data_IF_086730991359
#
_entry.id   IF_086730991359
#
_cell.length_a   1.000
_cell.length_b   1.000
_cell.length_c   1.000
_cell.angle_alpha   90.00
_cell.angle_beta   90.00
_cell.angle_gamma   90.00
#
_symmetry.space_group_name_H-M   'P 1'
#
loop_
_entity.id
_entity.type
_entity.pdbx_description
1 polymer ?
#
# COMPACT_ATOMS: atom_id res chain seq x y z
N UNK A 1 72.36 -13.79 -4.51
CA UNK A 1 71.36 -13.59 -2.93
C UNK A 1 71.33 -12.29 -2.37
N UNK A 2 70.12 -12.09 -1.94
CA UNK A 2 69.25 -10.81 -1.37
C UNK A 2 70.02 -10.63 -0.13
N UNK A 3 70.12 -9.98 0.27
CA UNK A 3 70.07 -9.62 1.94
C UNK A 3 68.70 -9.27 2.13
N UNK A 4 68.26 -10.53 3.36
CA UNK A 4 67.00 -9.88 4.36
C UNK A 4 67.63 -8.82 4.95
N UNK A 5 66.86 -8.07 4.84
CA UNK A 5 66.34 -6.88 6.07
C UNK A 5 65.55 -7.45 7.41
N UNK A 6 66.40 -7.53 8.14
CA UNK A 6 65.64 -7.67 9.63
C UNK A 6 65.57 -6.56 10.56
N UNK A 7 64.32 -6.64 11.23
CA UNK A 7 64.23 -5.87 12.25
C UNK A 7 64.40 -5.89 13.24
N UNK A 8 64.93 -5.51 14.55
CA UNK A 8 64.61 -5.83 15.97
C UNK A 8 63.49 -5.65 16.83
N UNK A 9 62.44 -6.58 17.60
CA UNK A 9 61.58 -5.93 18.08
C UNK A 9 61.90 -6.77 19.26
N UNK A 10 61.13 -6.76 20.49
CA UNK A 10 61.20 -7.05 21.69
C UNK A 10 60.29 -8.80 21.42
N UNK A 11 61.39 -9.45 21.59
CA UNK A 11 61.20 -10.91 21.41
C UNK A 11 61.58 -11.84 19.87
N UNK A 12 62.06 -11.24 19.20
CA UNK A 12 62.99 -11.07 18.39
C UNK A 12 63.19 -10.79 16.77
N UNK A 13 64.13 -11.35 15.55
CA UNK A 13 64.22 -10.39 14.11
C UNK A 13 63.29 -10.39 13.52
N UNK A 14 62.19 -10.05 13.15
CA UNK A 14 60.95 -10.08 11.65
C UNK A 14 62.17 -10.19 10.61
N UNK A 15 61.59 -10.64 9.57
CA UNK A 15 62.01 -10.49 8.09
C UNK A 15 60.82 -10.06 7.41
N UNK A 16 61.11 -9.50 6.37
CA UNK A 16 59.64 -9.12 5.45
C UNK A 16 59.85 -10.38 4.05
N UNK A 17 58.30 -11.07 4.52
CA UNK A 17 57.90 -11.99 3.40
C UNK A 17 58.12 -11.90 1.90
N UNK A 18 58.26 -12.74 1.07
CA UNK A 18 58.94 -13.01 -0.31
C UNK A 18 57.31 -12.78 -1.07
N UNK A 19 57.84 -12.46 -2.34
CA UNK A 19 56.19 -12.86 -2.76
C UNK A 19 55.53 -14.12 -3.38
N UNK A 20 56.29 -15.13 -2.79
CA UNK A 20 55.82 -16.98 -2.74
C UNK A 20 55.03 -16.90 -1.13
N UNK A 21 55.68 -16.30 -0.12
CA UNK A 21 54.80 -16.42 1.32
C UNK A 21 53.42 -15.62 0.90
N UNK A 22 53.12 -15.20 0.47
CA UNK A 22 51.94 -14.04 0.21
C UNK A 22 50.97 -14.93 -0.40
N UNK A 23 50.94 -16.19 -1.08
CA UNK A 23 50.27 -17.01 -1.68
C UNK A 23 49.81 -18.05 -0.62
N UNK A 24 50.53 -18.35 0.27
CA UNK A 24 50.03 -19.33 1.08
C UNK A 24 49.29 -18.54 2.19
N UNK A 25 49.56 -17.56 3.03
CA UNK A 25 48.86 -16.33 3.32
C UNK A 25 47.22 -16.15 3.08
N UNK A 26 47.21 -15.80 1.68
CA UNK A 26 45.69 -15.98 0.81
C UNK A 26 45.05 -17.49 1.24
N UNK A 27 45.12 -18.33 1.48
CA UNK A 27 44.80 -19.71 1.81
C UNK A 27 44.19 -19.81 2.99
N UNK A 28 44.87 -19.67 4.18
CA UNK A 28 44.68 -19.84 5.74
C UNK A 28 43.81 -19.14 6.14
N UNK A 29 43.81 -17.74 5.68
CA UNK A 29 43.26 -16.58 6.28
C UNK A 29 41.59 -16.94 6.18
N UNK A 30 40.97 -16.56 7.43
CA UNK A 30 39.47 -16.77 7.93
C UNK A 30 38.85 -15.57 7.03
N UNK A 31 38.78 -14.69 6.44
CA UNK A 31 38.11 -13.65 5.87
C UNK A 31 36.84 -14.14 5.16
N UNK A 32 35.83 -13.49 5.95
CA UNK A 32 34.39 -13.64 5.69
C UNK A 32 34.13 -13.41 3.73
N UNK A 33 33.01 -14.44 3.56
CA UNK A 33 32.24 -14.50 2.26
C UNK A 33 32.56 -13.27 1.52
N UNK A 34 31.86 -12.36 1.82
CA UNK A 34 31.96 -10.68 0.97
C UNK A 34 32.77 -10.16 0.86
N UNK A 35 34.26 -10.14 1.07
CA UNK A 35 35.21 -9.58 0.85
C UNK A 35 36.17 -10.52 -0.45
N UNK A 36 35.73 -11.74 -0.23
CA UNK A 36 36.42 -12.63 -1.55
C UNK A 36 35.35 -12.47 -2.55
N UNK A 37 34.26 -11.58 -2.78
CA UNK A 37 33.54 -11.09 -4.09
C UNK A 37 34.26 -9.86 -4.69
N UNK A 38 34.77 -8.59 -3.63
CA UNK A 38 35.00 -7.48 -3.97
C UNK A 38 36.25 -7.78 -4.54
N UNK A 39 36.96 -8.71 -4.12
CA UNK A 39 38.72 -9.08 -4.56
C UNK A 39 38.33 -10.03 -5.96
N UNK A 40 37.08 -10.26 -6.71
CA UNK A 40 36.71 -10.47 -7.52
C UNK A 40 36.94 -9.29 -8.61
N UNK A 41 36.46 -8.40 -8.16
CA UNK A 41 36.44 -6.99 -8.97
C UNK A 41 37.45 -5.94 -9.06
N UNK A 42 38.57 -6.85 -8.40
CA UNK A 42 39.90 -6.09 -8.12
C UNK A 42 39.95 -4.95 -7.07
N UNK A 43 38.67 -5.02 -6.00
CA UNK A 43 38.60 -3.71 -5.09
C UNK A 43 39.32 -4.62 -3.57
N UNK A 44 40.63 -4.38 -3.36
CA UNK A 44 41.12 -4.76 -1.91
C UNK A 44 40.17 -3.14 -1.11
N UNK A 45 39.84 -3.94 -0.37
CA UNK A 45 39.21 -2.96 1.09
C UNK A 45 39.89 -3.76 2.23
N UNK A 46 40.50 -2.98 2.86
CA UNK A 46 41.48 -2.86 4.11
C UNK A 46 40.66 -3.04 5.57
N UNK A 47 41.66 -3.52 6.69
CA UNK A 47 40.58 -3.63 7.84
C UNK A 47 40.56 -2.27 8.46
N UNK A 48 40.15 -0.89 7.97
CA UNK A 48 40.07 -0.10 8.74
C UNK A 48 38.45 0.03 8.57
N UNK A 49 38.28 0.98 9.57
CA UNK A 49 36.30 1.34 9.90
C UNK A 49 36.13 2.15 8.95
N UNK A 50 37.09 2.74 8.20
CA UNK A 50 36.43 3.88 6.94
C UNK A 50 36.61 2.60 5.84
N UNK A 51 37.85 1.86 5.80
CA UNK A 51 36.84 1.27 4.20
C UNK A 51 35.91 0.22 4.12
N UNK A 52 35.84 -0.55 5.11
CA UNK A 52 34.69 -0.95 5.46
C UNK A 52 33.52 -0.17 5.25
N UNK A 53 32.71 0.57 5.98
CA UNK A 53 31.61 1.74 5.91
C UNK A 53 31.74 2.22 4.62
N UNK A 54 33.04 2.62 3.15
CA UNK A 54 33.08 3.17 2.09
C UNK A 54 32.33 1.49 1.35
N UNK A 55 32.94 0.60 1.31
CA UNK A 55 32.48 -0.93 0.83
C UNK A 55 30.82 -1.07 1.17
N UNK A 56 30.87 -1.10 2.61
CA UNK A 56 29.48 -1.05 2.91
C UNK A 56 28.23 -0.19 1.84
N UNK A 57 28.14 0.92 1.90
CA UNK A 57 27.63 2.03 1.42
C UNK A 57 27.80 1.83 -0.11
N UNK A 58 28.53 1.88 -0.77
CA UNK A 58 29.12 1.28 -1.68
C UNK A 58 28.10 0.01 -2.40
N UNK A 59 28.17 -1.08 -2.06
CA UNK A 59 27.51 -2.13 -2.45
C UNK A 59 25.61 -1.64 -2.04
N UNK A 60 25.51 -0.92 -1.06
CA UNK A 60 23.95 -0.95 -0.71
C UNK A 60 23.35 -0.14 -1.81
N UNK A 61 24.19 1.46 -2.30
CA UNK A 61 23.90 1.96 -3.53
C UNK A 61 23.96 1.33 -4.84
N UNK A 62 24.88 0.46 -4.75
CA UNK A 62 24.74 -0.35 -6.25
C UNK A 62 23.24 -1.50 -6.07
N UNK A 63 22.95 -1.96 -4.82
CA UNK A 63 22.07 -2.70 -4.86
C UNK A 63 20.68 -2.18 -5.05
N UNK A 64 20.24 -0.86 -4.70
CA UNK A 64 19.75 0.17 -4.74
C UNK A 64 19.25 0.32 -6.45
N UNK A 65 20.26 0.99 -7.01
CA UNK A 65 19.99 1.19 -8.20
C UNK A 65 19.80 0.14 -9.31
N UNK A 66 20.43 -1.15 -8.88
CA UNK A 66 20.12 -2.19 -9.32
C UNK A 66 18.39 -2.74 -9.56
N UNK A 67 17.76 -2.61 -8.37
CA UNK A 67 16.15 -2.58 -7.56
C UNK A 67 15.38 -1.77 -8.06
N UNK A 68 15.94 -0.65 -8.57
CA UNK A 68 15.45 0.56 -9.17
C UNK A 68 15.72 0.58 -10.92
N UNK A 69 16.20 -0.37 -11.80
CA UNK A 69 16.25 -0.75 -12.69
C UNK A 69 15.33 -1.41 -13.03
N UNK A 70 15.35 -2.66 -12.08
CA UNK A 70 14.84 -3.75 -12.16
C UNK A 70 13.01 -3.51 -12.07
N UNK A 71 12.39 -2.68 -10.88
CA UNK A 71 11.59 -1.93 -11.10
C UNK A 71 10.93 -1.33 -12.02
N UNK A 72 11.46 -0.30 -12.86
CA UNK A 72 11.52 0.57 -13.80
C UNK A 72 11.15 -0.09 -15.03
N UNK A 73 11.97 -1.35 -15.38
CA UNK A 73 12.36 -2.61 -16.35
C UNK A 73 10.91 -3.38 -16.02
N UNK A 74 10.56 -3.77 -15.24
CA UNK A 74 8.94 -4.43 -15.31
C UNK A 74 8.01 -3.52 -14.90
N UNK A 75 8.32 -2.44 -14.50
CA UNK A 75 7.12 -1.53 -15.21
C UNK A 75 6.72 -1.08 -16.22
N UNK A 76 7.78 -0.59 -16.89
CA UNK A 76 7.70 -0.60 -18.45
C UNK A 76 6.93 -1.52 -18.91
N UNK A 77 7.61 -2.76 -18.75
CA UNK A 77 6.84 -4.24 -19.13
C UNK A 77 5.68 -4.45 -18.78
N UNK A 78 4.95 -4.56 -18.02
CA UNK A 78 3.82 -4.33 -17.45
C UNK A 78 2.74 -3.16 -18.09
N UNK A 79 3.00 -2.03 -18.42
CA UNK A 79 2.66 -1.35 -18.94
C UNK A 79 2.37 -1.59 -20.58
N UNK A 80 3.57 -1.87 -20.78
CA UNK A 80 3.46 -2.12 -22.29
C UNK A 80 2.85 -3.45 -22.62
N UNK A 81 2.57 -4.62 -21.72
CA UNK A 81 1.75 -5.65 -21.79
C UNK A 81 -0.10 -5.17 -21.41
N UNK A 82 -0.38 -4.29 -20.37
CA UNK A 82 -1.55 -3.91 -20.53
C UNK A 82 -2.50 -3.03 -21.28
N UNK A 83 -1.28 -1.88 -22.31
CA UNK A 83 -1.64 -1.22 -23.68
C UNK A 83 -2.50 -2.28 -24.65
N UNK A 84 -1.26 -3.70 -25.03
CA UNK A 84 -1.31 -4.72 -26.16
C UNK A 84 -2.06 -5.42 -25.59
N UNK A 85 -2.64 -5.84 -24.42
CA UNK A 85 -4.65 -6.51 -23.48
C UNK A 85 -5.41 -5.20 -24.13
N UNK A 86 -4.84 -4.11 -23.81
CA UNK A 86 -6.21 -3.18 -23.75
C UNK A 86 -6.45 -3.11 -25.90
N UNK A 87 -5.56 -3.11 -26.34
CA UNK A 87 -5.42 -3.29 -27.74
C UNK A 87 -6.43 -4.48 -28.41
N UNK A 88 -6.15 -5.33 -27.76
CA UNK A 88 -6.06 -6.52 -28.15
C UNK A 88 -7.75 -7.00 -27.52
N UNK A 89 -8.21 -6.19 -26.66
CA UNK A 89 -9.76 -6.47 -26.41
C UNK A 89 -10.51 -5.35 -27.31
N UNK A 90 -10.43 -3.94 -27.23
CA UNK A 90 -10.84 -3.17 -28.32
C UNK A 90 -10.96 -3.65 -29.76
N UNK A 91 -9.81 -4.31 -30.76
CA UNK A 91 -10.03 -5.09 -31.89
C UNK A 91 -11.01 -6.24 -32.04
N UNK A 92 -11.25 -6.78 -30.67
CA UNK A 92 -11.92 -8.04 -30.50
C UNK A 92 -13.53 -7.43 -29.89
N UNK A 93 -13.97 -6.20 -29.35
CA UNK A 93 -15.18 -5.40 -29.95
C UNK A 93 -15.53 -5.02 -31.52
N UNK A 94 -14.38 -4.41 -31.70
CA UNK A 94 -14.52 -4.19 -33.51
C UNK A 94 -15.01 -5.60 -34.21
N UNK A 95 -14.56 -6.73 -33.81
CA UNK A 95 -14.42 -7.96 -34.44
C UNK A 95 -16.06 -8.20 -34.18
N UNK A 96 -17.02 -8.64 -33.13
CA UNK A 96 -17.75 -8.38 -32.78
C UNK A 96 -18.98 -7.78 -33.47
N UNK A 97 -18.66 -6.14 -32.81
CA UNK A 97 -19.85 -5.55 -33.49
C UNK A 97 -19.93 -5.65 -34.97
N UNK A 98 -18.35 -5.79 -35.98
CA UNK A 98 -18.41 -5.72 -37.35
C UNK A 98 -19.58 -7.35 -37.82
N UNK A 99 -18.94 -8.49 -36.72
CA UNK A 99 -20.10 -9.61 -37.45
C UNK A 99 -22.10 -9.22 -36.92
N UNK A 100 -21.79 -8.53 -35.86
CA UNK A 100 -23.45 -7.98 -35.95
C UNK A 100 -23.97 -7.26 -36.83
N UNK A 101 -23.14 -6.21 -36.94
CA UNK A 101 -23.46 -5.41 -38.38
C UNK A 101 -23.88 -5.94 -39.60
N UNK A 102 -22.98 -7.29 -39.79
CA UNK A 102 -23.12 -7.84 -41.10
C UNK A 102 -24.56 -8.95 -41.11
N UNK A 103 -24.64 -9.67 -39.63
CA UNK A 103 -26.29 -9.79 -39.61
C UNK A 103 -27.23 -8.96 -39.35
N UNK A 104 -27.50 -8.14 -39.08
CA UNK A 104 -28.31 -6.93 -38.91
C UNK A 104 -28.47 -6.36 -40.44
N UNK A 105 -27.38 -6.25 -41.54
CA UNK A 105 -27.41 -5.52 -42.96
C UNK A 105 -28.31 -6.97 -43.82
N UNK A 106 -28.52 -8.22 -43.37
CA UNK A 106 -28.93 -8.84 -44.04
C UNK A 106 -30.65 -9.00 -43.66
N UNK A 107 -30.57 -8.55 -42.75
CA UNK A 107 -32.21 -8.41 -42.50
C UNK A 107 -33.16 -7.31 -42.42
N UNK A 108 -32.66 -6.41 -43.06
CA UNK A 108 -32.81 -5.06 -42.50
C UNK A 108 -33.53 -4.31 -43.96
N UNK A 109 -33.43 -5.12 -45.11
CA UNK A 109 -33.52 -4.46 -46.42
C UNK A 109 -34.95 -4.61 -47.63
N UNK A 110 -35.66 -4.41 -46.43
CA UNK A 110 -37.33 -4.46 -46.40
C UNK A 110 -37.57 -3.30 -45.47
N UNK A 111 -37.69 -2.02 -45.82
CA UNK A 111 -38.78 -1.07 -45.83
C UNK A 111 -38.55 0.23 -46.31
N UNK A 112 -39.34 1.12 -46.62
CA UNK A 112 -39.64 2.45 -47.21
C UNK A 112 -38.97 3.86 -46.52
N UNK A 113 -38.56 4.78 -47.34
CA UNK A 113 -39.02 5.66 -46.95
C UNK A 113 -40.05 6.79 -46.25
N UNK A 114 -40.10 7.71 -45.82
CA UNK A 114 -40.51 9.14 -45.79
C UNK A 114 -40.03 10.20 -45.48
N UNK A 115 -40.28 11.23 -45.54
CA UNK A 115 -39.80 12.89 -45.81
C UNK A 115 -40.02 13.62 -44.46
N UNK A 116 -39.18 14.90 -44.34
CA UNK A 116 -39.45 16.29 -44.36
C UNK A 116 -39.48 16.85 -42.93
N UNK A 117 -38.23 18.17 -42.63
CA UNK A 117 -38.89 19.71 -41.98
C UNK A 117 -39.39 20.02 -40.84
N UNK A 118 -39.16 20.52 -39.92
CA UNK A 118 -39.21 22.47 -40.34
C UNK A 118 -37.95 23.23 -38.71
N UNK A 119 -37.74 24.36 -39.62
CA UNK A 119 -37.17 25.50 -38.97
C UNK A 119 -38.08 26.12 -37.81
N UNK A 120 -37.42 26.93 -36.54
CA UNK A 120 -36.88 28.08 -37.01
C UNK A 120 -35.99 28.89 -35.61
N UNK A 121 -35.61 30.02 -35.96
CA UNK A 121 -35.04 31.37 -35.70
C UNK A 121 -34.72 31.93 -34.13
N UNK A 122 -33.62 32.44 -34.17
CA UNK A 122 -33.82 34.31 -33.29
C UNK A 122 -33.56 33.79 -31.83
N UNK A 123 -32.69 34.62 -30.77
CA UNK A 123 -32.10 36.47 -31.79
C UNK A 123 -30.56 36.26 -30.65
N UNK A 124 -29.57 37.36 -31.05
CA UNK A 124 -28.76 38.26 -30.27
C UNK A 124 -29.27 39.21 -28.92
N UNK A 125 -27.56 39.36 -28.29
CA UNK A 125 -26.40 39.41 -28.90
C UNK A 125 -26.07 39.27 -27.58
N UNK A 126 -24.82 40.44 -26.58
CA UNK A 126 -23.93 40.96 -27.45
C UNK A 126 -22.59 41.02 -27.03
N UNK A 127 -21.15 41.59 -27.22
CA UNK A 127 -19.96 42.25 -26.81
C UNK A 127 -19.98 42.18 -25.19
N UNK A 128 -18.78 41.96 -24.66
CA UNK A 128 -17.04 41.57 -24.57
C UNK A 128 -16.42 41.99 -23.42
N UNK A 129 -15.06 41.63 -23.11
CA UNK A 129 -13.91 41.55 -24.30
C UNK A 129 -12.58 40.95 -23.42
N UNK A 130 -11.31 40.62 -24.55
CA UNK A 130 -10.24 40.31 -23.69
C UNK A 130 -9.88 40.14 -22.66
N UNK A 131 -9.05 38.43 -22.61
CA UNK A 131 -7.74 38.18 -22.33
C UNK A 131 -6.58 39.44 -22.09
N UNK A 132 -5.88 38.72 -20.78
CA UNK A 132 -4.75 38.83 -20.83
C UNK A 132 -3.69 37.78 -19.49
N UNK A 133 -2.41 37.79 -19.85
CA UNK A 133 -1.56 36.93 -19.29
C UNK A 133 -0.76 38.20 -18.12
N UNK A 134 -0.29 37.28 -17.44
CA UNK A 134 0.56 37.78 -15.92
C UNK A 134 1.34 36.58 -16.06
N UNK A 135 2.36 36.66 -15.60
CA UNK A 135 3.79 36.21 -15.54
C UNK A 135 3.87 36.47 -14.02
N UNK A 136 4.46 34.66 -12.91
CA UNK A 136 4.86 34.93 -11.88
C UNK A 136 6.14 34.77 -11.89
N UNK A 137 6.82 36.14 -10.86
CA UNK A 137 8.57 36.37 -10.82
C UNK A 137 8.82 35.27 -9.92
N UNK A 138 9.95 34.74 -10.07
CA UNK A 138 11.28 34.52 -9.42
C UNK A 138 11.73 35.18 -8.36
N UNK A 139 11.56 35.14 -6.57
CA UNK A 139 12.26 36.06 -6.21
C UNK A 139 14.10 35.46 -5.87
N UNK A 140 14.96 36.13 -6.31
CA UNK A 140 15.78 36.24 -5.91
C UNK A 140 16.35 36.77 -4.43
N UNK A 141 16.96 35.41 -3.69
CA UNK A 141 17.45 35.74 -2.52
C UNK A 141 18.56 35.95 -2.57
N UNK A 142 19.49 37.41 -2.06
CA UNK A 142 21.09 37.45 -1.76
C UNK A 142 20.95 37.17 -0.59
N UNK A 143 22.14 36.03 0.09
CA UNK A 143 22.46 35.59 1.12
C UNK A 143 23.73 35.85 1.82
N UNK A 144 24.13 36.52 2.24
CA UNK A 144 25.43 36.74 2.97
C UNK A 144 25.65 36.58 4.40
N UNK A 145 26.54 35.86 5.14
CA UNK A 145 26.82 35.90 6.31
C UNK A 145 25.92 35.69 7.37
N UNK A 146 25.79 34.19 7.99
CA UNK A 146 26.35 34.21 9.41
C UNK A 146 25.80 32.77 10.12
N UNK A 147 26.88 31.84 10.23
CA UNK A 147 26.66 30.38 10.77
C UNK A 147 26.41 30.31 12.75
N UNK A 148 25.17 31.17 13.27
CA UNK A 148 24.79 30.77 14.33
C UNK A 148 23.75 31.10 14.66
N UNK A 149 22.95 31.54 13.96
CA UNK A 149 21.32 31.75 14.18
C UNK A 149 20.11 30.67 13.38
N UNK A 150 20.22 29.34 12.99
CA UNK A 150 19.42 28.11 12.89
C UNK A 150 18.62 27.51 13.48
N UNK A 151 19.80 27.36 14.85
CA UNK A 151 19.42 26.16 15.76
C UNK A 151 18.45 26.47 16.74
N UNK A 152 18.37 28.00 17.12
CA UNK A 152 17.45 28.53 18.01
C UNK A 152 16.20 28.63 17.35
N UNK A 153 15.94 28.55 16.21
CA UNK A 153 14.89 28.61 15.38
C UNK A 153 14.29 27.35 15.41
N UNK A 154 14.84 26.20 14.77
CA UNK A 154 14.54 25.18 14.77
C UNK A 154 13.77 24.45 16.52
N UNK A 155 14.82 24.78 17.16
CA UNK A 155 13.88 24.04 18.68
C UNK A 155 12.91 25.18 18.87
N UNK A 156 12.60 26.66 18.52
CA UNK A 156 11.26 26.85 19.09
C UNK A 156 10.27 26.24 17.94
N UNK A 157 10.28 26.04 16.73
CA UNK A 157 9.57 25.22 15.66
C UNK A 157 9.53 23.83 16.56
N UNK A 158 10.02 23.20 16.85
CA UNK A 158 9.70 21.78 17.24
C UNK A 158 8.85 22.04 19.05
N UNK A 159 9.30 23.10 19.34
CA UNK A 159 8.32 23.06 20.87
C UNK A 159 7.01 23.76 20.76
N UNK A 160 6.63 24.83 19.51
CA UNK A 160 5.40 24.69 18.73
C UNK A 160 4.72 23.41 18.30
N UNK A 161 5.64 22.56 17.78
CA UNK A 161 4.70 21.22 17.54
C UNK A 161 4.54 20.43 18.48
N UNK A 162 5.05 20.63 19.45
CA UNK A 162 4.92 19.41 20.38
C UNK A 162 3.78 19.70 21.10
N UNK A 163 3.23 21.39 21.35
CA UNK A 163 1.89 21.64 21.76
C UNK A 163 0.93 21.79 21.00
N UNK A 164 1.16 21.84 20.10
CA UNK A 164 -0.47 21.59 18.75
C UNK A 164 -0.32 20.12 19.00
N UNK A 165 0.64 19.06 18.88
CA UNK A 165 0.35 17.78 18.79
C UNK A 165 -0.49 17.55 20.73
N UNK A 166 0.12 18.30 21.54
CA UNK A 166 -0.79 17.69 22.75
C UNK A 166 -1.80 18.77 22.79
N UNK A 167 -2.34 20.14 22.52
CA UNK A 167 -3.50 20.36 22.10
C UNK A 167 -4.81 19.30 21.40
N UNK A 168 -4.07 18.89 20.25
CA UNK A 168 -4.70 17.62 19.98
C UNK A 168 -5.01 16.37 20.38
N UNK A 169 -4.13 16.12 20.69
CA UNK A 169 -4.22 14.52 21.62
C UNK A 169 -5.27 15.16 23.06
N UNK A 170 -5.51 16.49 23.53
CA UNK A 170 -6.12 16.58 24.39
C UNK A 170 -7.76 17.05 23.72
N UNK A 171 -7.85 17.26 22.94
CA UNK A 171 -9.74 17.66 22.21
C UNK A 171 -9.97 16.13 21.96
N UNK A 172 -9.00 15.39 21.12
CA UNK A 172 -9.36 13.68 21.31
C UNK A 172 -9.67 12.64 22.34
N UNK A 173 -8.90 13.15 23.79
CA UNK A 173 -9.19 12.68 25.14
C UNK A 173 -10.67 13.35 25.45
N UNK A 174 -10.75 14.64 25.11
CA UNK A 174 -12.28 15.32 25.79
C UNK A 174 -13.27 14.77 24.50
N UNK A 175 -13.15 14.30 23.45
CA UNK A 175 -14.19 13.96 22.81
C UNK A 175 -14.32 13.13 22.95
N UNK A 176 -13.58 12.17 23.27
CA UNK A 176 -14.05 10.63 23.86
C UNK A 176 -14.36 10.48 25.47
N UNK A 177 -14.08 11.54 25.94
CA UNK A 177 -14.89 11.36 27.66
C UNK A 177 -16.00 12.12 27.42
N UNK A 178 -16.92 12.60 26.07
CA UNK A 178 -18.41 13.31 26.32
C UNK A 178 -18.91 12.17 25.37
N UNK A 179 -18.54 10.99 25.37
CA UNK A 179 -19.45 9.86 24.50
C UNK A 179 -19.99 8.80 26.38
N UNK A 180 -21.35 9.28 26.47
CA UNK A 180 -22.09 8.57 27.23
C UNK A 180 -21.98 6.84 27.24
N UNK A 181 -21.35 6.09 28.43
CA UNK A 181 -21.00 5.07 28.12
C UNK A 181 -21.59 3.51 27.58
N UNK A 182 -23.32 4.10 27.26
CA UNK A 182 -23.91 3.49 26.42
C UNK A 182 -23.85 3.47 24.82
N UNK A 183 -23.47 5.05 24.09
CA UNK A 183 -23.40 5.04 23.16
C UNK A 183 -22.28 4.45 21.98
N UNK A 184 -21.12 4.84 23.15
CA UNK A 184 -19.98 3.82 22.84
C UNK A 184 -20.01 2.51 22.29
N UNK A 185 -20.91 1.89 22.57
CA UNK A 185 -21.16 0.21 21.93
C UNK A 185 -21.89 0.02 20.44
N UNK A 186 -22.60 0.81 20.14
CA UNK A 186 -23.45 1.00 19.02
C UNK A 186 -22.60 1.18 17.46
N UNK A 187 -23.25 0.65 16.61
CA UNK A 187 -22.81 1.01 15.00
C UNK A 187 -23.76 1.65 14.50
N UNK A 188 -22.64 2.64 13.72
CA UNK A 188 -23.38 3.64 13.21
C UNK A 188 -23.20 3.48 11.45
N UNK A 189 -24.28 3.32 10.55
CA UNK A 189 -23.98 3.16 9.21
C UNK A 189 -25.37 3.81 8.89
N UNK A 190 -24.79 5.04 7.79
CA UNK A 190 -26.15 6.02 7.01
C UNK A 190 -26.64 6.49 7.71
N UNK A 191 -25.92 7.29 9.19
CA UNK A 191 -26.72 7.97 10.15
C UNK A 191 -28.05 7.41 10.50
N UNK A 192 -27.65 6.00 11.01
CA UNK A 192 -28.27 5.18 11.70
C UNK A 192 -27.93 4.48 12.60
N UNK A 193 -27.83 4.43 13.76
CA UNK A 193 -27.33 3.40 14.89
C UNK A 193 -28.29 1.56 15.37
N UNK A 194 -27.04 1.01 15.54
CA UNK A 194 -27.60 -0.25 15.25
C UNK A 194 -26.79 -1.03 16.50
N UNK A 195 -27.74 -1.99 17.24
CA UNK A 195 -26.65 -3.09 18.14
C UNK A 195 -26.54 -4.17 17.80
N UNK A 196 -25.19 -4.54 17.52
CA UNK A 196 -24.52 -5.56 16.93
C UNK A 196 -24.38 -6.62 17.70
N UNK A 197 -24.28 -6.30 19.16
CA UNK A 197 -23.20 -6.99 19.62
C UNK A 197 -24.13 -8.82 19.58
N UNK A 198 -25.24 -9.18 19.60
CA UNK A 198 -25.89 -10.49 19.58
C UNK A 198 -25.33 -11.13 18.11
N UNK A 199 -24.88 -10.34 17.19
CA UNK A 199 -24.47 -10.44 15.78
C UNK A 199 -23.37 -10.42 15.15
N UNK A 200 -22.62 -10.26 16.32
CA UNK A 200 -20.65 -10.34 15.94
C UNK A 200 -20.14 -11.93 15.61
N UNK A 201 -20.98 -12.77 16.70
CA UNK A 201 -20.29 -14.19 16.47
C UNK A 201 -20.83 -14.54 15.51
N UNK A 202 -21.80 -14.07 14.92
CA UNK A 202 -22.60 -14.41 13.74
C UNK A 202 -22.32 -13.92 12.89
N UNK A 203 -21.23 -13.34 12.63
CA UNK A 203 -20.94 -11.87 11.30
C UNK A 203 -20.43 -13.09 10.33
N UNK A 204 -20.39 -13.12 9.15
CA UNK A 204 -19.38 -13.94 8.16
C UNK A 204 -18.23 -13.49 7.88
N UNK A 205 -17.44 -12.00 7.67
CA UNK A 205 -16.51 -11.37 8.10
C UNK A 205 -15.43 -12.06 9.68
N UNK A 206 -16.10 -12.62 10.54
CA UNK A 206 -16.00 -12.49 11.39
C UNK A 206 -15.86 -11.58 12.66
N UNK A 207 -15.85 -12.06 14.00
CA UNK A 207 -15.69 -10.82 15.19
C UNK A 207 -15.08 -9.67 15.34
N UNK A 208 -13.94 -9.93 14.64
CA UNK A 208 -12.55 -8.99 14.33
C UNK A 208 -13.19 -7.79 13.50
N UNK A 209 -13.57 -8.10 12.43
CA UNK A 209 -14.24 -7.38 11.16
C UNK A 209 -15.58 -6.35 11.69
N UNK A 210 -16.62 -6.85 12.10
CA UNK A 210 -17.17 -5.90 12.77
C UNK A 210 -17.35 -5.42 14.27
N UNK A 211 -15.73 -5.79 15.17
CA UNK A 211 -15.61 -4.90 16.22
C UNK A 211 -15.04 -3.93 15.47
N UNK A 212 -14.24 -3.59 14.58
CA UNK A 212 -13.72 -2.39 13.67
C UNK A 212 -14.58 -1.56 13.58
N UNK A 213 -15.97 -1.51 12.87
CA UNK A 213 -17.31 -0.52 13.45
C UNK A 213 -17.65 -0.08 14.71
N UNK A 214 -17.33 -0.72 15.65
CA UNK A 214 -17.75 -0.05 17.20
C UNK A 214 -17.70 0.93 17.20
N UNK A 215 -18.80 2.08 18.06
CA UNK A 215 -18.19 2.90 18.92
C UNK A 215 -18.16 4.24 17.82
N UNK A 216 -18.51 4.48 16.38
CA UNK A 216 -18.06 5.13 15.24
C UNK A 216 -19.66 4.89 14.14
N UNK A 217 -19.35 6.05 13.46
CA UNK A 217 -20.00 6.18 11.69
C UNK A 217 -18.73 4.77 11.69
N UNK A 218 -19.32 3.82 10.41
CA UNK A 218 -18.42 2.47 9.63
C UNK A 218 -19.10 2.84 8.28
N UNK A 219 -19.67 3.61 7.87
CA UNK A 219 -20.56 3.28 6.40
C UNK A 219 -20.01 3.19 4.99
N UNK A 220 -18.68 3.81 4.76
CA UNK A 220 -17.87 3.99 3.97
C UNK A 220 -16.57 2.05 4.37
N UNK A 221 -16.84 1.65 5.09
CA UNK A 221 -16.41 0.01 6.05
C UNK A 221 -17.48 -0.65 5.33
N UNK A 222 -19.13 -0.30 5.67
CA UNK A 222 -20.10 -1.21 5.60
C UNK A 222 -20.29 -1.25 3.89
N UNK A 223 -20.28 -0.33 3.14
CA UNK A 223 -20.31 -0.18 1.82
C UNK A 223 -19.59 -0.82 0.99
N UNK A 224 -18.33 -0.91 1.32
CA UNK A 224 -17.37 -1.31 0.59
C UNK A 224 -17.05 -2.88 0.95
N UNK A 225 -17.18 -3.14 2.18
CA UNK A 225 -16.45 -4.98 2.31
C UNK A 225 -18.07 -5.80 1.84
N UNK A 226 -19.47 -5.10 1.89
CA UNK A 226 -20.64 -5.39 1.44
C UNK A 226 -20.95 -5.05 0.09
N UNK A 227 -19.71 -4.27 -0.83
CA UNK A 227 -19.84 -4.42 -1.84
C UNK A 227 -20.16 -5.57 -3.38
N UNK A 228 -19.71 -6.84 -2.50
CA UNK A 228 -19.97 -7.77 -3.47
C UNK A 228 -20.66 -9.20 -2.74
N UNK A 229 -21.42 -8.76 -2.06
CA UNK A 229 -22.28 -9.32 -0.73
C UNK A 229 -23.61 -9.50 -1.71
N UNK A 230 -24.87 -9.92 -1.25
CA UNK A 230 -26.10 -10.26 -1.30
C UNK A 230 -26.61 -9.36 -0.62
N UNK A 231 -26.38 -8.03 -0.66
CA UNK A 231 -27.39 -6.44 -0.70
C UNK A 231 -28.38 -6.53 -0.17
N UNK A 232 -29.37 -6.93 -0.57
CA UNK A 232 -30.94 -7.80 0.09
C UNK A 232 -30.60 -8.46 1.31
N UNK A 233 -30.21 -9.80 1.53
CA UNK A 233 -30.12 -10.06 2.65
C UNK A 233 -28.62 -9.12 4.01
N UNK A 234 -27.90 -8.46 3.42
CA UNK A 234 -26.97 -7.22 4.21
C UNK A 234 -28.00 -6.80 4.86
N UNK A 235 -29.08 -5.63 4.13
CA UNK A 235 -29.39 -4.57 4.58
C UNK A 235 -30.50 -5.09 5.57
N UNK A 236 -31.67 -6.43 4.81
CA UNK A 236 -32.42 -6.94 5.63
C UNK A 236 -31.99 -7.32 7.56
N UNK A 237 -30.94 -7.78 7.14
CA UNK A 237 -30.02 -8.28 8.25
C UNK A 237 -29.90 -7.21 9.39
N UNK A 238 -29.18 -6.64 8.67
CA UNK A 238 -28.82 -4.41 9.78
C UNK A 238 -29.85 -4.38 10.33
N UNK A 239 -31.22 -3.95 9.42
CA UNK A 239 -32.49 -3.31 9.92
C UNK A 239 -32.84 -4.37 10.73
N UNK A 240 -32.51 -5.14 11.64
CA UNK A 240 -33.37 -6.10 12.71
C UNK A 240 -32.58 -5.73 14.08
N UNK A 241 -31.83 -4.98 13.79
CA UNK A 241 -30.79 -4.45 15.00
C UNK A 241 -30.60 -3.12 14.98
N UNK A 242 -31.66 -2.14 14.24
CA UNK A 242 -31.91 -0.96 14.52
C UNK A 242 -32.39 -0.13 15.31
N UNK A 243 -31.58 0.88 16.03
CA UNK A 243 -32.16 1.50 17.36
C UNK A 243 -32.76 2.78 17.27
N UNK A 244 -31.80 3.73 16.36
CA UNK A 244 -32.35 5.36 16.42
C UNK A 244 -31.53 5.48 15.28
N UNK A 245 -32.18 7.22 14.85
CA UNK A 245 -31.41 7.87 13.53
C UNK A 245 -30.40 8.87 14.61
N UNK A 246 -29.54 8.87 14.38
CA UNK A 246 -28.20 9.74 15.10
C UNK A 246 -28.72 10.97 14.57
N UNK A 247 -28.54 11.41 15.76
CA UNK A 247 -28.85 13.28 16.18
C UNK A 247 -28.09 14.07 15.33
N UNK A 248 -28.17 15.16 14.94
CA UNK A 248 -27.32 16.29 13.93
C UNK A 248 -26.10 16.85 14.52
N UNK A 249 -25.78 16.37 16.17
CA UNK A 249 -25.13 17.53 16.79
C UNK A 249 -24.05 15.95 17.23
N UNK A 250 -24.39 14.64 17.31
CA UNK A 250 -23.78 13.52 17.24
C UNK A 250 -22.59 13.64 17.47
N UNK A 251 -21.40 13.22 17.58
CA UNK A 251 -20.13 12.91 17.07
C UNK A 251 -19.64 11.81 16.14
N UNK A 252 -20.68 11.25 16.07
CA UNK A 252 -20.59 10.09 14.79
C UNK A 252 -22.20 10.14 13.59
N UNK A 253 -22.11 11.42 13.65
CA UNK A 253 -23.02 11.92 12.50
C UNK A 253 -21.68 12.56 11.20
N UNK A 254 -22.27 12.13 10.14
CA UNK A 254 -21.59 12.65 8.79
C UNK A 254 -22.61 12.95 7.16
N UNK A 255 -22.28 13.64 6.10
CA UNK A 255 -22.97 14.32 5.99
C UNK A 255 -21.76 14.50 4.75
N UNK A 256 -20.41 13.92 4.28
CA UNK A 256 -19.07 14.27 3.79
C UNK A 256 -19.12 13.53 2.60
N UNK A 257 -20.33 12.68 2.29
CA UNK A 257 -20.74 12.21 1.44
C UNK A 257 -22.15 11.90 0.93
N UNK A 258 -22.36 11.97 -0.26
CA UNK A 258 -23.70 11.71 -0.56
C UNK A 258 -24.11 9.87 -0.65
N UNK A 259 -24.77 9.53 -0.09
CA UNK A 259 -24.90 7.95 -0.35
C UNK A 259 -26.11 7.93 -0.91
N UNK A 260 -27.31 8.65 -1.08
CA UNK A 260 -28.39 8.75 -2.14
C UNK A 260 -27.73 8.21 -3.50
N UNK A 261 -27.43 9.62 -3.96
CA UNK A 261 -27.03 8.96 -5.70
C UNK A 261 -25.91 9.37 -5.86
N UNK A 262 -25.00 7.69 -6.19
CA UNK A 262 -24.05 6.95 -6.29
C UNK A 262 -23.50 6.90 -7.35
N UNK A 263 -23.84 7.13 -8.29
CA UNK A 263 -23.45 6.72 -9.44
C UNK A 263 -22.22 6.43 -10.66
N UNK A 264 -21.47 6.86 -10.02
CA UNK A 264 -20.10 6.35 -10.45
C UNK A 264 -19.75 4.76 -9.37
N UNK A 265 -19.92 5.19 -8.49
CA UNK A 265 -20.06 3.88 -7.37
C UNK A 265 -20.83 2.39 -7.55
N UNK A 266 -21.93 3.21 -8.00
CA UNK A 266 -23.38 2.08 -8.76
C UNK A 266 -23.04 1.38 -9.98
N UNK A 267 -21.93 1.97 -10.96
CA UNK A 267 -21.50 1.78 -12.50
C UNK A 267 -20.46 1.05 -12.01
N UNK A 268 -20.01 1.08 -10.89
CA UNK A 268 -18.29 0.27 -10.48
C UNK A 268 -18.59 -1.40 -10.08
N UNK A 269 -19.47 -0.98 -9.15
CA UNK A 269 -20.22 -2.16 -8.06
C UNK A 269 -21.09 -3.13 -9.23
N UNK A 270 -21.57 -2.45 -9.75
CA UNK A 270 -22.26 -2.83 -11.31
C UNK A 270 -21.37 -4.07 -12.22
N UNK A 271 -20.20 -3.14 -13.14
CA UNK A 271 -19.21 -3.87 -13.86
C UNK A 271 -18.48 -4.95 -13.11
N UNK A 272 -18.08 -4.79 -11.66
CA UNK A 272 -17.16 -5.45 -10.84
C UNK A 272 -18.29 -6.66 -10.47
N UNK A 273 -19.02 -6.80 -9.91
CA UNK A 273 -20.08 -7.70 -9.63
C UNK A 273 -20.25 -8.90 -11.38
N UNK A 274 -20.52 -8.14 -11.93
CA UNK A 274 -20.90 -8.49 -13.39
C UNK A 274 -19.30 -9.06 -14.42
N UNK A 275 -18.44 -8.53 -14.00
CA UNK A 275 -17.13 -9.42 -13.62
C UNK A 275 -16.98 -10.93 -13.43
N UNK A 276 -17.35 -11.02 -12.13
CA UNK A 276 -17.02 -12.37 -11.39
C UNK A 276 -18.56 -13.10 -11.22
N UNK A 277 -19.47 -12.02 -11.89
CA UNK A 277 -20.79 -13.84 -12.14
C UNK A 277 -20.53 -14.12 -13.16
N UNK A 278 -19.72 -13.97 -14.12
CA UNK A 278 -19.31 -14.31 -15.29
C UNK A 278 -17.89 -15.77 -15.45
N UNK A 279 -17.23 -15.48 -14.31
CA UNK A 279 -16.37 -16.50 -13.69
C UNK A 279 -17.18 -17.70 -12.54
N UNK A 280 -18.19 -18.58 -13.45
CA UNK A 280 -19.07 -19.37 -12.86
C UNK A 280 -17.95 -20.43 -12.31
N UNK A 281 -16.86 -20.31 -11.85
CA UNK A 281 -15.86 -21.50 -11.43
C UNK A 281 -14.60 -20.65 -10.27
N UNK A 282 -15.16 -20.50 -9.41
CA UNK A 282 -15.01 -20.20 -8.06
C UNK A 282 -15.45 -21.00 -6.54
N UNK A 283 -14.95 -22.25 -6.62
CA UNK A 283 -15.63 -23.17 -5.82
C UNK A 283 -15.44 -22.56 -3.77
N UNK A 284 -14.58 -21.46 -3.71
CA UNK A 284 -13.58 -20.14 -2.97
C UNK A 284 -14.38 -19.32 -3.06
N UNK A 285 -15.09 -18.61 -3.98
CA UNK A 285 -15.53 -17.43 -3.91
C UNK A 285 -14.46 -16.42 -4.48
N UNK A 286 -14.25 -15.40 -3.46
CA UNK A 286 -13.24 -14.11 -3.99
C UNK A 286 -11.87 -14.26 -3.12
N UNK A 287 -11.84 -15.49 -2.22
CA UNK A 287 -10.85 -15.71 -1.15
C UNK A 287 -9.80 -16.55 -1.93
N UNK A 288 -8.95 -16.30 -1.46
CA UNK A 288 -7.58 -16.84 -2.07
C UNK A 288 -7.74 -18.31 -2.98
N UNK A 289 -7.20 -18.73 -3.99
CA UNK A 289 -7.33 -20.02 -4.97
C UNK A 289 -6.12 -20.72 -4.65
N UNK A 290 -5.91 -22.21 -4.87
CA UNK A 290 -4.82 -22.84 -4.79
C UNK A 290 -3.70 -22.34 -5.17
N UNK A 291 -3.66 -21.42 -6.17
CA UNK A 291 -2.50 -20.75 -6.66
C UNK A 291 -1.52 -19.63 -5.26
N UNK A 292 -2.41 -18.75 -5.35
CA UNK A 292 -2.38 -17.98 -4.27
C UNK A 292 -1.58 -18.84 -2.87
N UNK A 293 -2.58 -19.80 -2.48
CA UNK A 293 -2.34 -20.44 -1.63
C UNK A 293 -1.00 -21.22 -1.46
N UNK A 294 -0.47 -22.14 -2.48
CA UNK A 294 0.77 -22.21 -3.28
C UNK A 294 1.67 -21.04 -2.90
N UNK A 295 1.27 -20.01 -3.04
CA UNK A 295 2.64 -19.07 -3.24
C UNK A 295 2.81 -18.69 -1.82
N UNK A 296 1.82 -18.50 -1.13
CA UNK A 296 1.86 -18.23 0.24
C UNK A 296 2.60 -19.01 1.72
N UNK A 297 2.39 -20.23 1.34
CA UNK A 297 2.88 -21.55 1.61
C UNK A 297 4.77 -21.35 1.41
N UNK A 298 4.66 -21.35 0.12
CA UNK A 298 6.09 -21.23 -0.68
C UNK A 298 7.03 -20.45 0.18
N UNK A 299 6.53 -18.94 0.15
CA UNK A 299 7.20 -17.65 0.61
C UNK A 299 6.98 -17.53 2.14
N UNK A 300 6.23 -18.30 2.72
CA UNK A 300 6.69 -18.11 4.21
C UNK A 300 7.38 -19.21 4.69
N UNK A 301 7.34 -20.52 3.94
CA UNK A 301 8.39 -21.26 4.80
C UNK A 301 9.85 -21.12 3.94
N UNK A 302 9.95 -20.15 2.67
CA UNK A 302 11.32 -19.34 2.32
C UNK A 302 11.40 -18.26 3.09
N UNK A 303 10.60 -17.76 3.38
CA UNK A 303 10.99 -16.87 5.03
C UNK A 303 11.37 -17.12 6.12
N UNK A 304 10.83 -18.28 6.54
CA UNK A 304 11.85 -18.91 7.77
C UNK A 304 13.05 -19.54 7.54
N UNK A 305 13.03 -20.40 6.41
CA UNK A 305 14.31 -20.45 6.12
C UNK A 305 15.37 -19.49 6.04
N UNK A 306 15.14 -18.74 4.98
CA UNK A 306 15.89 -17.02 4.77
C UNK A 306 16.19 -16.46 6.61
N UNK A 307 15.40 -16.47 7.40
CA UNK A 307 15.54 -15.79 8.42
C UNK A 307 16.53 -16.69 9.05
N UNK A 308 16.56 -18.05 9.45
CA UNK A 308 17.55 -18.79 9.77
C UNK A 308 18.57 -18.74 9.10
N UNK A 309 18.68 -18.89 8.32
CA UNK A 309 20.51 -18.56 7.51
C UNK A 309 20.59 -16.49 7.59
N UNK A 310 19.73 -16.34 7.83
CA UNK A 310 20.72 -14.86 7.87
C UNK A 310 21.17 -14.44 9.78
N UNK A 311 20.36 -15.57 10.64
CA UNK A 311 20.71 -15.61 12.00
C UNK A 311 21.98 -15.97 11.91
N UNK A 312 22.31 -17.04 10.88
CA UNK A 312 23.55 -17.64 10.68
C UNK A 312 24.49 -16.70 9.65
N UNK A 313 24.43 -15.73 9.75
CA UNK A 313 25.29 -14.76 9.12
C UNK A 313 25.58 -14.90 7.78
N UNK A 314 24.67 -15.68 6.94
CA UNK A 314 25.01 -16.39 5.67
C UNK A 314 24.70 -14.89 4.72
N UNK A 315 25.38 -14.64 3.88
CA UNK A 315 25.52 -13.20 2.92
C UNK A 315 23.87 -13.27 1.80
N UNK A 316 23.92 -14.52 0.91
CA UNK A 316 23.03 -14.84 0.42
C UNK A 316 21.45 -14.58 1.35
N UNK A 317 21.42 -15.53 2.23
CA UNK A 317 19.83 -14.76 2.74
C UNK A 317 19.33 -13.29 3.41
N UNK A 318 20.60 -12.19 3.69
CA UNK A 318 20.01 -10.96 3.28
C UNK A 318 19.43 -10.25 2.32
N UNK A 319 19.50 -11.10 1.20
CA UNK A 319 18.62 -10.65 -0.24
C UNK A 319 17.51 -11.72 -0.11
N UNK A 320 17.65 -12.90 0.38
CA UNK A 320 16.72 -14.30 -0.01
C UNK A 320 15.81 -13.79 1.46
N UNK A 321 15.99 -13.03 2.82
CA UNK A 321 14.39 -12.88 3.51
C UNK A 321 13.99 -11.48 3.03
N UNK A 322 14.28 -10.56 2.84
CA UNK A 322 13.36 -9.59 2.61
C UNK A 322 12.10 -9.85 1.07
N UNK A 323 12.81 -10.61 0.44
CA UNK A 323 12.62 -10.87 -0.98
C UNK A 323 11.10 -11.95 -1.23
N UNK A 324 11.30 -13.06 -0.08
CA UNK A 324 10.74 -14.17 0.35
C UNK A 324 9.27 -13.37 0.95
N UNK A 325 9.46 -12.54 2.35
CA UNK A 325 8.80 -11.65 3.06
C UNK A 325 7.79 -10.81 2.62
N UNK A 326 8.16 -10.08 1.24
CA UNK A 326 7.39 -9.25 0.26
C UNK A 326 6.23 -10.34 -0.62
N UNK A 327 6.57 -11.95 -0.77
CA UNK A 327 6.02 -12.47 -1.27
C UNK A 327 5.05 -13.81 -0.41
N UNK A 328 5.17 -13.73 0.56
CA UNK A 328 4.34 -14.87 1.83
C UNK A 328 3.69 -13.85 2.88
N UNK A 329 4.95 -13.78 3.52
CA UNK A 329 4.03 -13.22 5.44
C UNK A 329 3.51 -12.03 5.16
N UNK A 330 3.98 -10.60 4.20
CA UNK A 330 3.39 -9.52 3.93
C UNK A 330 2.02 -9.44 3.39
N UNK A 331 2.18 -9.97 2.12
CA UNK A 331 1.05 -10.53 1.77
C UNK A 331 -0.36 -11.21 2.83
N UNK A 332 0.17 -11.97 3.69
CA UNK A 332 -0.88 -12.68 4.74
C UNK A 332 -1.13 -11.61 5.65
N UNK A 333 -0.25 -10.69 6.23
CA UNK A 333 -0.84 -9.81 7.36
C UNK A 333 -1.50 -8.74 6.03
N UNK A 334 -1.47 -8.09 5.35
CA UNK A 334 -2.49 -7.56 4.53
C UNK A 334 -3.95 -8.11 4.26
N UNK A 335 -3.69 -9.05 3.54
CA UNK A 335 -4.69 -9.56 2.88
C UNK A 335 -5.43 -10.61 4.14
N UNK A 336 -5.14 -10.77 5.23
CA UNK A 336 -5.61 -11.34 6.46
C UNK A 336 -6.23 -10.01 7.12
N UNK A 337 -5.72 -9.35 7.40
CA UNK A 337 -6.32 -7.97 8.30
C UNK A 337 -7.63 -7.20 7.26
N UNK A 338 -7.49 -7.51 6.10
CA UNK A 338 -8.58 -7.15 5.22
C UNK A 338 -10.15 -8.52 4.90
N UNK A 339 -9.61 -9.25 5.70
CA UNK A 339 -10.20 -10.84 6.03
C UNK A 339 -10.28 -11.37 4.71
N UNK A 340 -9.58 -11.52 3.68
CA UNK A 340 -9.99 -11.33 2.12
C UNK A 340 -9.28 -13.17 2.18
N UNK A 341 -8.55 -13.68 2.73
CA UNK A 341 -7.06 -14.27 2.35
C UNK A 341 -8.55 -15.83 1.83
N UNK A 342 -9.66 -16.07 2.98
CA UNK A 342 -10.07 -17.27 3.42
C UNK A 342 -11.46 -16.84 3.77
N UNK A 343 -12.29 -17.68 3.68
CA UNK A 343 -14.17 -17.22 4.11
C UNK A 343 -13.97 -18.27 6.00
N UNK A 344 -13.32 -18.46 6.36
CA UNK A 344 -12.79 -18.66 7.74
C UNK A 344 -12.07 -17.28 8.59
N UNK A 345 -13.18 -16.90 9.84
CA UNK A 345 -12.20 -15.83 10.19
C UNK A 345 -11.02 -15.96 10.82
N UNK A 346 -11.07 -17.05 11.65
CA UNK A 346 -9.47 -18.00 12.03
C UNK A 346 -8.41 -17.68 11.00
N UNK A 347 -8.75 -17.77 10.27
CA UNK A 347 -7.68 -18.51 9.17
C UNK A 347 -7.02 -17.10 8.62
N UNK A 348 -7.46 -16.09 8.54
CA UNK A 348 -7.56 -14.88 8.51
C UNK A 348 -6.75 -14.27 9.38
N UNK A 349 -7.13 -14.13 10.12
CA UNK A 349 -6.82 -13.94 11.65
C UNK A 349 -5.00 -14.08 12.20
N UNK A 350 -5.34 -15.47 11.91
CA UNK A 350 -4.07 -16.29 12.28
C UNK A 350 -2.68 -15.88 11.09
N UNK A 351 -2.81 -15.83 9.92
CA UNK A 351 -2.12 -15.44 8.58
C UNK A 351 -1.86 -13.79 8.69
N UNK A 352 -2.89 -13.01 9.69
CA UNK A 352 -2.37 -11.67 9.91
C UNK A 352 -1.24 -11.19 10.89
N UNK A 353 -1.35 -12.42 11.99
CA UNK A 353 -0.36 -12.37 13.03
C UNK A 353 0.63 -13.30 12.19
N UNK A 354 0.57 -14.28 11.97
CA UNK A 354 1.77 -14.58 11.03
C UNK A 354 2.95 -13.39 10.11
N UNK A 355 1.86 -12.85 9.68
CA UNK A 355 2.47 -11.87 8.33
C UNK A 355 3.19 -10.95 9.22
N UNK A 356 2.75 -10.29 10.89
CA UNK A 356 2.33 -9.17 11.53
C UNK A 356 3.58 -9.11 12.12
N UNK A 357 4.75 -9.50 11.60
CA UNK A 357 6.34 -9.61 12.72
C UNK A 357 7.28 -8.26 12.08
N UNK A 358 6.68 -7.51 11.43
CA UNK A 358 7.36 -6.07 11.24
C UNK A 358 6.04 -5.03 11.85
N UNK A 359 5.11 -4.87 11.99
CA UNK A 359 4.26 -3.64 12.63
C UNK A 359 3.37 -4.64 13.70
N UNK A 360 2.38 -3.59 14.39
CA UNK A 360 1.30 -3.99 15.37
C UNK A 360 0.25 -4.02 14.25
N UNK A 361 -0.36 -5.15 14.25
CA UNK A 361 -1.70 -5.75 13.59
C UNK A 361 -3.04 -4.52 14.11
N UNK A 362 -2.62 -4.32 15.43
CA UNK A 362 -3.76 -3.31 15.95
C UNK A 362 -3.56 -1.78 15.73
N UNK A 363 -2.48 -1.32 15.34
CA UNK A 363 -2.42 -0.30 14.64
C UNK A 363 -2.65 0.06 13.16
N UNK A 364 -2.19 -0.76 12.21
CA UNK A 364 -2.45 -1.22 11.08
C UNK A 364 -4.17 -1.33 10.54
N UNK A 365 -4.82 -1.89 11.92
CA UNK A 365 -6.51 -1.80 11.73
C UNK A 365 -6.90 -0.50 11.99
N UNK A 366 -5.94 0.41 12.57
CA UNK A 366 -6.28 2.00 13.12
C UNK A 366 -6.07 2.39 12.03
N UNK A 367 -4.85 2.44 11.35
CA UNK A 367 -4.62 3.22 10.61
C UNK A 367 -4.91 3.19 9.27
N UNK A 368 -4.25 1.92 8.39
CA UNK A 368 -4.56 1.30 7.49
C UNK A 368 -6.09 0.96 7.17
N UNK A 369 -6.65 -0.35 7.71
CA UNK A 369 -8.07 -0.58 7.93
C UNK A 369 -9.01 0.76 7.80
N UNK A 370 -9.49 0.98 8.79
CA UNK A 370 -10.60 1.79 9.19
C UNK A 370 -9.93 3.44 8.96
N UNK A 371 -9.23 3.58 8.81
CA UNK A 371 -8.74 5.56 8.61
C UNK A 371 -8.83 5.18 7.04
N UNK A 372 -7.62 4.75 6.74
CA UNK A 372 -7.00 5.17 5.32
C UNK A 372 -7.86 4.37 4.08
N UNK A 373 -8.23 3.40 4.10
CA UNK A 373 -9.72 2.71 3.33
C UNK A 373 -10.34 3.43 3.27
N UNK A 374 -10.98 3.94 4.30
CA UNK A 374 -12.63 5.39 4.29
C UNK A 374 -12.32 6.39 3.76
N UNK A 375 -11.13 7.14 4.22
CA UNK A 375 -10.56 8.15 3.63
C UNK A 375 -9.78 8.64 2.79
N UNK A 376 -9.48 7.39 2.05
CA UNK A 376 -8.56 7.26 0.91
C UNK A 376 -7.83 8.81 0.31
N UNK A 377 -6.53 9.17 0.69
CA UNK A 377 -5.52 10.74 0.30
C UNK A 377 -6.90 11.71 0.35
N UNK A 378 -7.47 11.68 1.50
CA UNK A 378 -8.24 12.99 2.02
C UNK A 378 -7.75 13.44 3.05
N UNK A 379 -7.20 15.08 2.67
CA UNK A 379 -6.87 16.41 3.83
C UNK A 379 -7.53 15.94 5.03
N UNK A 380 -6.53 15.94 6.34
CA UNK A 380 -7.49 15.78 7.50
C UNK A 380 -8.13 14.56 8.12
N UNK A 381 -8.34 13.61 7.34
CA UNK A 381 -8.86 12.58 7.50
C UNK A 381 -8.14 10.94 7.40
N UNK A 382 -7.17 10.83 6.26
CA UNK A 382 -6.08 9.65 6.24
C UNK A 382 -5.09 9.83 6.64
N UNK A 383 -4.89 8.77 7.88
CA UNK A 383 -3.64 8.57 8.32
C UNK A 383 -2.43 8.67 7.88
N UNK A 384 -2.31 8.27 6.64
CA UNK A 384 -1.56 7.67 6.09
C UNK A 384 -0.53 8.75 5.11
N UNK A 385 -1.59 9.88 4.86
CA UNK A 385 -1.19 11.13 4.74
C UNK A 385 0.08 12.28 5.78
N UNK A 386 -0.11 11.46 6.99
CA UNK A 386 0.29 12.44 7.98
C UNK A 386 1.05 12.02 8.68
N UNK A 387 2.24 10.66 8.11
CA UNK A 387 2.93 10.36 9.31
C UNK A 387 4.08 11.21 9.56
N UNK A 388 4.42 12.34 9.24
CA UNK A 388 5.02 13.31 9.98
C UNK A 388 4.90 15.07 9.69
N UNK A 389 4.51 15.55 10.69
CA UNK A 389 4.04 17.25 10.19
C UNK A 389 5.02 17.59 10.84
N UNK A 390 5.45 18.25 9.53
CA UNK A 390 6.87 18.95 9.36
C UNK A 390 6.93 19.86 10.09
#
# INVERSE_FOLDING_TARGET
MSERFTYPAPGGYFSVPTQKDYWVILEELPVSPPRRILGLVGWRVLDTSYDECVASLALSTLLALITVIIYVASSRTCCSMRARRAWAAERRADSQANNSSNNNNNTNNNNTNNTNNNNNKNNKNNNNNNSSHAQTHQPQASVSGDPGCSEGKEQQQQQQQQQQQQEQEQEQQQQQQQQPPGESQLWTVHNQRFDLREFMARHPGGYDAIALGQGRNCTELFESYHSLANEKLVRATLARHYVEHVPKDAPDYDCTFEWQETPFYDELKRRVRAHFDRKQHAVFGHHADFCQWMQLVVFILGSGFAMYGFMCGKLLSMTLLPFCYWWGPSPCMHDGSHFSISSKPWVNRLLAHIGGAHMSLFSWYHQHTIGHHSHTNIPGRDPDLYHFSI
#
